data_IF_927305125858
#
_entry.id   IF_927305125858
#
_cell.length_a   1.000
_cell.length_b   1.000
_cell.length_c   1.000
_cell.angle_alpha   90.00
_cell.angle_beta   90.00
_cell.angle_gamma   90.00
#
_symmetry.space_group_name_H-M   'P 1'
#
loop_
_entity.id
_entity.type
_entity.pdbx_description
1 polymer ?
#
# COMPACT_ATOMS: atom_id res chain seq x y z
N UNK A 1 -14.69 17.33 28.16
CA UNK A 1 -15.23 16.32 27.07
C UNK A 1 -16.12 16.91 27.29
N UNK A 2 -16.58 17.30 26.16
CA UNK A 2 -18.28 17.43 25.51
C UNK A 2 -18.88 16.41 25.12
N UNK A 3 -19.83 16.20 25.73
CA UNK A 3 -20.97 14.99 25.57
C UNK A 3 -21.88 15.61 24.17
N UNK A 4 -21.78 15.14 22.79
CA UNK A 4 -22.13 15.48 21.71
C UNK A 4 -23.40 14.34 21.75
N UNK A 5 -24.63 14.44 21.17
CA UNK A 5 -25.69 14.17 21.37
C UNK A 5 -25.38 12.93 19.85
N UNK A 6 -25.15 11.90 19.62
CA UNK A 6 -25.47 11.62 18.21
C UNK A 6 -25.83 10.11 18.13
N UNK A 7 -26.50 9.77 16.79
CA UNK A 7 -27.40 9.03 16.58
C UNK A 7 -26.81 7.69 15.82
N UNK A 8 -26.55 6.91 15.38
CA UNK A 8 -26.09 6.05 14.65
C UNK A 8 -27.70 5.06 13.83
N UNK A 9 -27.37 5.10 12.45
CA UNK A 9 -28.63 4.74 11.66
C UNK A 9 -28.06 3.60 10.75
N UNK A 10 -28.79 2.84 9.54
CA UNK A 10 -28.87 1.90 8.96
C UNK A 10 -30.09 1.98 7.94
N UNK A 11 -29.32 2.05 6.69
CA UNK A 11 -30.30 2.48 5.58
C UNK A 11 -30.47 0.81 5.21
N UNK A 12 -31.90 0.76 4.22
CA UNK A 12 -32.20 -0.82 3.09
C UNK A 12 -30.92 -0.62 2.25
N UNK A 13 -31.05 -1.76 2.09
CA UNK A 13 -29.87 -2.68 1.11
C UNK A 13 -30.56 -3.60 -0.17
N UNK A 14 -30.25 -2.85 -1.39
CA UNK A 14 -31.06 -3.74 -2.20
C UNK A 14 -30.09 -4.86 -3.10
N UNK A 15 -30.20 -5.86 -3.23
CA UNK A 15 -29.47 -6.89 -3.33
C UNK A 15 -29.94 -7.97 -4.13
N UNK A 16 -29.44 -8.70 -5.03
CA UNK A 16 -30.34 -9.68 -5.94
C UNK A 16 -30.21 -10.88 -4.90
N UNK A 17 -30.64 -12.11 -5.48
CA UNK A 17 -31.03 -13.02 -4.89
C UNK A 17 -29.64 -13.79 -5.20
N UNK A 18 -29.08 -14.53 -4.23
CA UNK A 18 -28.00 -15.12 -4.37
C UNK A 18 -26.71 -14.15 -4.13
N UNK A 19 -26.57 -12.81 -4.25
CA UNK A 19 -25.70 -12.42 -3.48
C UNK A 19 -25.42 -11.71 -2.27
N UNK A 20 -24.76 -11.66 -2.02
CA UNK A 20 -23.68 -11.07 -0.73
C UNK A 20 -24.06 -10.04 -0.16
N UNK A 21 -25.31 -9.67 0.90
CA UNK A 21 -25.43 -8.10 1.13
C UNK A 21 -24.88 -7.59 1.98
N UNK A 22 -24.19 -6.20 2.11
CA UNK A 22 -23.19 -5.48 3.23
C UNK A 22 -24.13 -4.45 3.36
N UNK A 23 -24.19 -4.69 5.03
CA UNK A 23 -24.77 -3.52 6.04
C UNK A 23 -23.78 -2.20 6.23
N UNK A 24 -23.80 -1.26 6.34
CA UNK A 24 -22.89 -0.27 7.23
C UNK A 24 -23.76 0.38 7.89
N UNK A 25 -23.37 0.10 9.13
CA UNK A 25 -23.44 1.45 10.59
C UNK A 25 -23.05 3.01 10.20
N UNK A 26 -24.56 3.74 9.52
CA UNK A 26 -23.99 5.37 9.77
C UNK A 26 -23.44 5.90 10.76
N UNK A 27 -22.22 6.01 11.03
CA UNK A 27 -22.12 7.19 12.18
C UNK A 27 -21.46 8.54 11.52
N UNK A 28 -22.08 9.46 12.21
CA UNK A 28 -21.74 10.79 11.98
C UNK A 28 -20.48 10.60 11.63
N UNK A 29 -19.61 11.47 11.07
CA UNK A 29 -18.28 11.78 10.98
C UNK A 29 -17.08 12.43 11.98
N UNK A 30 -18.47 13.29 12.79
CA UNK A 30 -17.72 14.24 13.88
C UNK A 30 -17.46 13.08 15.21
N UNK A 31 -17.71 11.97 15.00
CA UNK A 31 -17.39 11.33 16.18
C UNK A 31 -17.10 9.74 15.80
N UNK A 32 -17.03 9.29 14.31
CA UNK A 32 -16.10 8.33 13.95
C UNK A 32 -15.44 7.65 14.10
N UNK A 33 -14.14 8.15 15.11
CA UNK A 33 -12.65 8.08 15.20
C UNK A 33 -13.05 7.57 16.36
N UNK A 34 -13.79 8.03 17.12
CA UNK A 34 -14.37 7.67 18.71
C UNK A 34 -15.03 6.69 19.23
N UNK A 35 -15.55 6.13 18.41
CA UNK A 35 -16.88 5.28 18.41
C UNK A 35 -16.67 3.51 17.48
N UNK A 36 -16.55 2.69 18.01
CA UNK A 36 -16.54 1.56 17.46
C UNK A 36 -18.12 0.41 17.16
N UNK A 37 -18.06 -0.32 16.39
CA UNK A 37 -19.17 -1.25 16.25
C UNK A 37 -19.08 -2.34 17.04
N UNK A 38 -19.57 -2.15 18.28
CA UNK A 38 -20.07 -3.51 19.12
C UNK A 38 -20.77 -4.62 18.44
N UNK A 39 -21.83 -4.42 17.98
CA UNK A 39 -22.87 -5.83 17.43
C UNK A 39 -23.11 -5.15 16.57
N UNK A 40 -23.86 -6.10 16.08
CA UNK A 40 -25.40 -5.98 14.89
C UNK A 40 -26.63 -6.97 15.37
N UNK A 41 -27.67 -6.13 14.99
CA UNK A 41 -28.57 -6.72 16.09
C UNK A 41 -29.85 -7.17 14.95
N UNK A 42 -30.37 -7.83 14.89
CA UNK A 42 -31.88 -7.88 13.59
C UNK A 42 -32.80 -8.06 14.62
N UNK A 43 -34.19 -8.38 13.80
CA UNK A 43 -35.66 -7.80 14.45
C UNK A 43 -35.71 -9.29 15.05
N UNK A 44 -34.61 -10.36 14.69
CA UNK A 44 -35.01 -11.60 15.82
C UNK A 44 -34.48 -11.85 16.82
N UNK A 45 -33.83 -10.20 17.25
CA UNK A 45 -32.90 -9.89 18.50
C UNK A 45 -31.94 -10.99 18.92
N UNK A 46 -31.60 -11.97 17.59
CA UNK A 46 -29.64 -12.29 17.68
C UNK A 46 -28.86 -10.76 16.91
N UNK A 47 -27.98 -11.32 18.43
CA UNK A 47 -26.46 -10.39 18.13
C UNK A 47 -25.94 -10.98 17.38
N UNK A 48 -24.99 -10.24 16.37
CA UNK A 48 -23.74 -10.53 15.81
C UNK A 48 -22.57 -9.98 16.32
N UNK A 49 -21.81 -10.13 17.00
CA UNK A 49 -20.29 -9.53 17.29
C UNK A 49 -19.59 -9.53 16.35
N UNK A 50 -18.52 -8.75 15.66
CA UNK A 50 -17.48 -8.31 15.11
C UNK A 50 -16.77 -9.52 15.92
N UNK A 51 -16.09 -10.41 14.64
CA UNK A 51 -15.44 -11.74 15.27
C UNK A 51 -13.85 -11.58 16.13
N UNK A 52 -13.75 -12.20 17.19
CA UNK A 52 -12.25 -12.05 18.41
C UNK A 52 -11.16 -11.67 17.23
N UNK A 53 -11.09 -12.82 16.67
CA UNK A 53 -10.05 -12.29 15.51
C UNK A 53 -10.07 -11.17 14.93
N UNK A 54 -9.11 -9.72 14.53
CA UNK A 54 -9.67 -8.86 13.27
C UNK A 54 -9.85 -9.24 12.10
N UNK A 55 -10.75 -9.27 11.61
CA UNK A 55 -10.96 -10.14 10.67
C UNK A 55 -10.47 -9.14 9.34
N UNK A 56 -9.45 -9.38 8.93
CA UNK A 56 -8.70 -8.33 8.02
C UNK A 56 -9.27 -8.96 6.40
N UNK A 57 -9.46 -8.29 5.87
CA UNK A 57 -10.32 -8.58 4.84
C UNK A 57 -9.46 -8.00 3.77
N UNK A 58 -8.42 -9.20 3.14
CA UNK A 58 -7.33 -9.03 2.68
C UNK A 58 -7.79 -8.73 0.94
N UNK A 59 -8.22 -7.04 0.38
CA UNK A 59 -8.11 -7.10 -1.07
C UNK A 59 -6.95 -7.06 -1.16
N UNK A 60 -7.00 -8.20 -2.57
CA UNK A 60 -6.08 -8.12 -3.69
C UNK A 60 -5.36 -6.61 -4.41
N UNK A 61 -4.09 -6.30 -3.89
CA UNK A 61 -3.89 -5.67 -5.13
C UNK A 61 -2.21 -6.02 -6.01
N UNK A 62 -1.99 -5.02 -6.60
CA UNK A 62 -0.65 -5.29 -7.53
C UNK A 62 0.01 -3.54 -7.49
N UNK A 63 1.41 -4.17 -6.68
CA UNK A 63 1.89 -2.75 -7.20
C UNK A 63 2.73 -2.59 -8.52
N UNK A 64 3.27 -1.56 -9.00
CA UNK A 64 3.59 -1.45 -10.76
C UNK A 64 5.01 -0.44 -10.30
N UNK A 65 6.15 -1.09 -11.41
CA UNK A 65 7.40 -0.21 -11.74
C UNK A 65 7.07 0.51 -12.55
N UNK A 66 7.70 1.11 -12.71
CA UNK A 66 8.02 2.15 -14.00
C UNK A 66 9.25 2.45 -15.08
N UNK A 67 9.35 2.74 -16.03
CA UNK A 67 10.59 3.05 -16.28
C UNK A 67 10.90 4.35 -16.06
N UNK A 68 11.98 4.92 -15.44
CA UNK A 68 12.47 6.27 -15.31
C UNK A 68 13.34 6.52 -16.02
N UNK A 69 13.36 7.98 -17.22
CA UNK A 69 14.28 8.74 -17.58
C UNK A 69 14.86 9.51 -16.92
N UNK A 70 16.29 9.48 -16.97
CA UNK A 70 17.57 10.01 -16.30
C UNK A 70 18.60 10.67 -17.17
N UNK A 71 19.30 11.49 -17.08
CA UNK A 71 20.38 12.66 -17.94
C UNK A 71 21.85 11.41 -17.22
N UNK A 72 22.73 10.80 -17.95
CA UNK A 72 24.10 10.50 -17.30
C UNK A 72 24.56 11.34 -16.18
N UNK A 73 25.33 10.71 -15.06
CA UNK A 73 25.61 11.41 -13.95
C UNK A 73 24.28 12.40 -12.76
N UNK A 74 23.27 12.19 -12.74
CA UNK A 74 22.28 12.26 -12.28
C UNK A 74 21.77 11.54 -11.35
N UNK A 75 21.13 11.70 -9.83
CA UNK A 75 20.39 10.77 -9.33
C UNK A 75 19.22 10.23 -10.15
N UNK A 76 18.59 9.08 -10.29
CA UNK A 76 17.68 8.76 -10.73
C UNK A 76 16.46 8.60 -9.19
N UNK A 77 15.36 8.37 -9.13
CA UNK A 77 14.85 7.90 -7.98
C UNK A 77 13.40 6.82 -8.50
N UNK A 78 13.47 5.77 -8.38
CA UNK A 78 12.25 4.44 -8.49
C UNK A 78 11.17 5.22 -7.81
N UNK A 79 9.49 4.75 -8.38
CA UNK A 79 8.99 4.99 -7.41
C UNK A 79 7.82 3.68 -7.39
N UNK A 80 7.93 2.95 -6.38
CA UNK A 80 6.67 1.82 -6.83
C UNK A 80 5.17 2.32 -6.50
N UNK A 81 3.91 2.00 -7.25
CA UNK A 81 2.90 2.53 -7.61
C UNK A 81 2.56 1.58 -6.68
N UNK A 82 1.84 1.79 -5.48
CA UNK A 82 0.89 0.71 -4.73
C UNK A 82 -0.51 1.85 -4.92
N UNK A 83 -1.02 1.10 -5.01
CA UNK A 83 -2.63 1.91 -5.26
C UNK A 83 -3.28 2.41 -4.42
N UNK A 84 -3.85 3.41 -4.01
CA UNK A 84 -4.35 4.54 -3.22
C UNK A 84 -5.44 3.50 -2.14
N UNK A 85 -6.19 2.80 -2.30
CA UNK A 85 -6.82 1.70 -1.52
C UNK A 85 -6.34 0.90 -0.77
N UNK A 86 -5.02 0.38 -0.84
CA UNK A 86 -4.03 0.10 -0.25
C UNK A 86 -3.06 0.83 0.68
N UNK A 87 -2.77 1.83 0.65
CA UNK A 87 -1.15 2.94 0.56
C UNK A 87 -1.46 2.61 2.04
N UNK A 88 -2.32 3.23 3.00
CA UNK A 88 -2.57 3.01 4.42
C UNK A 88 -1.47 1.39 5.11
N UNK A 89 -2.26 0.97 4.41
CA UNK A 89 -1.34 -0.77 5.52
C UNK A 89 -0.28 -1.44 4.42
N UNK A 90 0.09 -0.73 3.19
CA UNK A 90 0.99 -1.14 2.02
C UNK A 90 2.52 -0.45 2.00
N UNK A 91 3.61 -1.03 2.58
CA UNK A 91 5.05 -0.36 2.27
C UNK A 91 5.61 -1.09 1.62
N UNK A 92 6.86 -0.40 0.91
CA UNK A 92 7.71 -0.53 0.44
C UNK A 92 9.01 -1.01 1.53
N UNK A 93 9.46 -2.73 1.35
CA UNK A 93 10.31 -2.68 2.32
C UNK A 93 11.88 -3.39 1.62
N UNK A 94 11.82 -3.46 0.55
CA UNK A 94 12.79 -3.45 0.02
C UNK A 94 12.51 -3.56 -1.59
N UNK A 95 14.00 -3.38 -2.45
CA UNK A 95 14.17 -3.18 -3.46
C UNK A 95 14.93 -4.41 -4.51
N UNK A 96 14.51 -5.06 -5.40
CA UNK A 96 15.28 -6.32 -6.06
C UNK A 96 16.08 -5.90 -7.53
N UNK A 97 17.15 -5.68 -7.51
CA UNK A 97 17.67 -5.11 -8.58
C UNK A 97 18.01 -6.75 -9.70
N UNK A 98 17.68 -7.09 -10.58
CA UNK A 98 18.02 -7.99 -11.30
C UNK A 98 17.96 -9.58 -11.11
N UNK A 99 16.38 -9.63 -10.23
CA UNK A 99 16.39 -10.62 -9.52
C UNK A 99 16.92 -11.31 -8.52
N UNK A 100 18.01 -11.10 -8.13
CA UNK A 100 19.29 -11.33 -7.28
C UNK A 100 19.52 -10.84 -6.22
N UNK A 101 19.55 -9.41 -6.26
CA UNK A 101 20.53 -8.37 -5.47
C UNK A 101 19.23 -7.93 -4.53
N UNK A 102 18.85 -8.14 -3.52
CA UNK A 102 17.64 -6.86 -2.02
C UNK A 102 18.82 -6.19 -2.35
N UNK A 103 18.58 -4.79 -1.84
CA UNK A 103 18.19 -3.37 -1.46
C UNK A 103 17.62 -3.19 -0.42
N UNK A 104 18.14 -2.84 0.66
CA UNK A 104 17.25 -2.44 1.99
C UNK A 104 17.76 -0.91 2.38
N UNK A 105 16.94 -0.44 3.15
CA UNK A 105 17.56 0.75 3.58
C UNK A 105 18.40 0.27 4.58
N UNK A 106 19.05 0.94 4.04
CA UNK A 106 20.95 1.33 4.84
C UNK A 106 20.89 2.60 5.58
N UNK A 107 21.60 2.77 6.38
CA UNK A 107 22.08 3.70 7.06
C UNK A 107 23.65 4.59 6.67
N UNK A 108 24.04 4.02 5.60
CA UNK A 108 25.15 4.29 4.31
C UNK A 108 25.04 5.36 3.52
N UNK A 109 24.49 6.90 3.88
CA UNK A 109 23.85 7.81 2.71
C UNK A 109 24.94 7.77 2.15
N UNK A 110 26.33 7.82 2.01
CA UNK A 110 27.22 7.53 0.37
C UNK A 110 26.84 6.30 -0.56
N UNK A 111 26.12 5.38 -0.25
CA UNK A 111 25.92 4.13 -1.36
C UNK A 111 25.39 4.77 -2.47
N UNK A 112 25.49 4.12 -3.41
CA UNK A 112 25.28 4.10 -4.82
C UNK A 112 23.82 4.07 -4.74
N UNK A 113 23.14 3.52 -3.75
CA UNK A 113 21.84 2.53 -3.73
C UNK A 113 20.90 3.43 -2.36
N UNK A 114 20.07 4.25 -2.13
CA UNK A 114 19.72 4.25 -0.96
C UNK A 114 18.06 3.93 -1.37
N UNK A 115 17.50 3.34 -0.04
CA UNK A 115 15.87 3.25 -0.42
C UNK A 115 15.44 4.81 1.09
N UNK A 116 14.47 5.51 0.77
CA UNK A 116 14.07 6.34 1.54
C UNK A 116 13.43 5.72 1.98
N UNK A 117 12.67 6.11 3.60
CA UNK A 117 11.61 5.76 4.85
C UNK A 117 10.44 5.97 3.91
N UNK A 118 10.20 6.90 2.49
CA UNK A 118 9.25 6.70 2.16
C UNK A 118 8.88 5.72 0.81
N UNK A 119 9.87 4.71 0.69
CA UNK A 119 9.82 3.10 -0.24
C UNK A 119 10.21 3.88 -1.59
N UNK A 120 10.60 5.39 -1.98
CA UNK A 120 11.46 5.53 -3.05
C UNK A 120 12.92 4.59 -2.82
N UNK A 121 13.29 3.97 -4.19
CA UNK A 121 14.92 3.82 -4.94
C UNK A 121 15.78 4.69 -5.48
N UNK A 122 16.38 5.66 -4.81
CA UNK A 122 17.18 6.30 -5.08
C UNK A 122 18.82 5.76 -5.93
N UNK A 123 19.43 5.77 -7.18
CA UNK A 123 20.29 5.54 -7.62
C UNK A 123 21.18 6.93 -7.82
N UNK A 124 22.19 6.96 -7.36
CA UNK A 124 23.51 8.18 -7.39
C UNK A 124 23.82 7.83 -8.64
N UNK A 125 24.71 8.87 -9.35
CA UNK A 125 25.71 9.13 -10.31
C UNK A 125 25.04 7.78 -11.39
N UNK A 126 24.51 8.20 -11.65
CA UNK A 126 23.75 7.03 -12.99
C UNK A 126 24.37 6.89 -14.00
N UNK A 127 25.74 5.90 -13.96
CA UNK A 127 26.27 5.01 -15.65
C UNK A 127 25.29 4.69 -16.68
N UNK A 128 25.55 4.17 -17.46
CA UNK A 128 25.28 3.41 -19.07
C UNK A 128 25.09 2.23 -18.24
N UNK A 129 26.14 2.17 -17.19
CA UNK A 129 25.89 0.47 -16.86
C UNK A 129 24.71 0.03 -15.92
N UNK A 130 23.76 1.12 -15.14
CA UNK A 130 22.67 0.89 -14.58
C UNK A 130 21.19 1.16 -15.54
N UNK A 131 21.57 1.30 -16.57
CA UNK A 131 20.68 1.07 -17.67
C UNK A 131 20.55 -0.24 -18.30
N UNK A 132 21.47 -0.82 -17.95
CA UNK A 132 21.20 -2.29 -17.78
C UNK A 132 20.82 -3.72 -17.11
N UNK A 133 19.97 -2.91 -16.09
CA UNK A 133 19.36 -3.48 -14.87
C UNK A 133 18.14 -3.29 -15.10
N UNK A 134 17.28 -4.10 -14.04
CA UNK A 134 16.11 -4.12 -13.88
C UNK A 134 15.77 -3.98 -12.84
N UNK A 135 14.86 -3.45 -11.65
CA UNK A 135 14.45 -2.77 -10.34
C UNK A 135 12.86 -3.26 -10.23
N UNK A 136 12.47 -4.10 -9.00
CA UNK A 136 11.36 -4.53 -8.64
C UNK A 136 11.41 -4.12 -7.25
N UNK A 137 10.14 -3.06 -6.62
CA UNK A 137 10.14 -3.00 -5.29
C UNK A 137 9.15 -3.98 -4.94
N UNK A 138 9.64 -4.52 -3.33
CA UNK A 138 8.97 -5.52 -2.28
C UNK A 138 8.22 -4.97 -1.40
N UNK A 139 7.21 -5.14 -1.41
CA UNK A 139 6.14 -4.22 -0.76
C UNK A 139 5.37 -5.43 0.75
N UNK A 140 5.35 -4.77 1.79
CA UNK A 140 4.73 -5.93 3.10
C UNK A 140 3.51 -4.97 3.38
N UNK A 141 2.62 -5.63 3.53
CA UNK A 141 0.82 -5.65 4.21
C UNK A 141 1.23 -5.54 5.54
N UNK A 142 1.02 -4.55 6.13
CA UNK A 142 1.42 -4.29 7.60
C UNK A 142 0.27 -5.14 8.77
N UNK A 143 -0.91 -5.79 8.11
CA UNK A 143 -2.00 -6.47 8.91
C UNK A 143 -1.96 -7.66 8.94
N UNK A 144 -1.44 -8.07 7.55
CA UNK A 144 -1.68 -9.67 7.02
C UNK A 144 -0.14 -10.40 6.86
N UNK A 145 0.96 -9.64 7.39
CA UNK A 145 2.19 -9.97 6.92
C UNK A 145 2.40 -9.86 5.19
N UNK A 146 1.62 -10.04 4.38
CA UNK A 146 1.84 -10.52 3.85
C UNK A 146 2.99 -9.81 2.66
N UNK A 147 3.95 -10.48 1.88
CA UNK A 147 4.77 -9.98 1.24
C UNK A 147 4.79 -9.98 -1.21
N UNK A 148 4.75 -9.00 -1.42
CA UNK A 148 4.98 -9.44 -2.92
C UNK A 148 5.42 -8.18 -3.17
N UNK A 149 6.40 -8.75 -4.58
CA UNK A 149 6.91 -7.98 -5.60
C UNK A 149 6.05 -7.18 -6.87
N UNK A 150 6.44 -6.11 -7.11
CA UNK A 150 5.57 -5.46 -8.30
C UNK A 150 5.83 -6.27 -9.60
N UNK A 151 4.71 -6.17 -10.05
CA UNK A 151 4.54 -7.30 -10.83
C UNK A 151 5.03 -6.83 -12.82
N UNK A 152 5.32 -5.66 -12.64
CA UNK A 152 5.99 -5.11 -13.29
C UNK A 152 7.68 -4.95 -12.89
N UNK A 153 8.61 -4.55 -13.95
CA UNK A 153 10.05 -3.65 -13.24
C UNK A 153 10.49 -2.99 -13.92
N UNK A 154 10.94 -1.97 -13.79
CA UNK A 154 11.14 -0.50 -14.13
C UNK A 154 12.43 -0.98 -14.67
N UNK A 155 13.24 -0.12 -15.43
CA UNK A 155 14.52 0.27 -15.99
C UNK A 155 14.80 1.55 -16.46
N UNK A 156 16.31 1.95 -16.50
CA UNK A 156 16.66 3.06 -16.58
C UNK A 156 16.98 3.53 -18.00
N UNK A 157 16.34 4.17 -18.55
CA UNK A 157 16.50 5.03 -19.81
C UNK A 157 17.37 6.14 -19.26
N UNK A 158 18.82 5.92 -19.99
CA UNK A 158 19.59 6.91 -19.76
C UNK A 158 19.79 7.92 -20.93
N UNK A 159 19.52 8.76 -21.02
CA UNK A 159 19.74 10.26 -21.89
C UNK A 159 20.91 10.76 -21.36
N UNK A 160 21.68 11.80 -21.89
CA UNK A 160 23.02 12.62 -22.55
C UNK A 160 24.40 11.62 -23.13
N UNK A 161 24.46 12.76 -23.99
CA UNK A 161 25.70 12.71 -24.64
C UNK A 161 27.02 11.93 -24.94
N UNK A 162 27.41 11.45 -25.25
CA UNK A 162 29.01 11.00 -25.44
C UNK A 162 29.92 12.25 -25.69
#
# INVERSE_FOLDING_TARGET
VVNQYYEAQVYDVFVIKGNTAVFKCQIPSFVSDHVDIMSWQDTQNNRYLPPSNDYVVSQSYTANVMDESVLKGNTAIFKCHIPSFVSDFVNVISWLEDDKRDIVTQDDLDSKYLVLPSGELHIKDVGPEDGYKSYQCRTRHRLTGETRLSATKGRLVITGLM
#
